data_IF_757177622605
#
_entry.id   IF_757177622605
#
_cell.length_a   1.000
_cell.length_b   1.000
_cell.length_c   1.000
_cell.angle_alpha   90.00
_cell.angle_beta   90.00
_cell.angle_gamma   90.00
#
_symmetry.space_group_name_H-M   'P 1'
#
loop_
_entity.id
_entity.type
_entity.pdbx_description
1 polymer ?
#
# COMPACT_ATOMS: atom_id res chain seq x y z
N UNK A 1 -9.91 -18.10 -0.48
CA UNK A 1 -8.59 -17.65 -0.25
C UNK A 1 -8.09 -16.44 -0.24
N UNK A 2 -7.63 -15.92 0.43
CA UNK A 2 -7.20 -14.38 0.88
C UNK A 2 -5.63 -14.78 0.25
N UNK A 3 -5.47 -14.12 -1.25
CA UNK A 3 -4.05 -14.22 -1.58
C UNK A 3 -3.52 -13.37 -0.60
N UNK A 4 -2.08 -14.12 -0.30
CA UNK A 4 -1.24 -13.17 1.22
C UNK A 4 -1.03 -12.06 0.28
N UNK A 5 -1.66 -11.25 0.60
CA UNK A 5 -0.74 -9.99 0.16
C UNK A 5 0.23 -9.25 0.68
N UNK A 6 0.44 -9.27 2.13
CA UNK A 6 1.65 -8.76 2.40
C UNK A 6 2.59 -9.57 2.45
N UNK A 7 2.75 -10.75 2.30
CA UNK A 7 3.95 -11.49 1.49
C UNK A 7 4.23 -11.17 0.24
N UNK A 8 3.39 -10.46 -0.55
CA UNK A 8 3.36 -11.02 -2.30
C UNK A 8 3.51 -9.50 -2.70
N UNK A 9 3.57 -8.57 -2.37
CA UNK A 9 3.78 -7.17 -2.70
C UNK A 9 4.88 -7.26 -3.58
N UNK A 10 4.41 -7.14 -4.65
CA UNK A 10 5.79 -7.04 -6.38
C UNK A 10 6.58 -6.35 -5.76
N UNK A 11 6.49 -5.05 -5.35
CA UNK A 11 7.24 -4.13 -4.56
C UNK A 11 7.07 -3.50 -3.41
N UNK A 12 7.86 -2.40 -2.68
CA UNK A 12 8.06 -1.62 -1.40
C UNK A 12 8.54 -0.11 -1.78
N UNK A 13 8.02 1.32 -1.41
CA UNK A 13 8.61 2.40 -1.24
C UNK A 13 8.12 2.74 0.08
N UNK A 14 9.77 3.41 0.62
CA UNK A 14 9.79 3.87 1.82
C UNK A 14 8.52 5.22 1.41
N UNK A 15 8.33 5.30 3.10
CA UNK A 15 6.77 6.40 3.04
C UNK A 15 7.66 7.61 2.71
N UNK A 16 9.04 7.39 3.39
CA UNK A 16 10.11 9.32 2.92
C UNK A 16 10.10 9.39 1.40
N UNK A 17 10.18 8.53 0.56
CA UNK A 17 10.08 8.48 -0.80
C UNK A 17 8.73 8.68 -1.55
N UNK A 18 8.03 8.14 -0.94
CA UNK A 18 6.36 8.04 -1.13
C UNK A 18 5.38 9.53 -0.66
N UNK A 19 6.48 10.45 -0.56
CA UNK A 19 6.16 11.87 0.21
C UNK A 19 4.82 12.38 -0.98
N UNK A 20 5.42 12.12 -2.31
CA UNK A 20 4.96 12.60 -3.77
C UNK A 20 3.61 12.38 -3.56
N UNK A 21 3.00 11.28 -3.44
CA UNK A 21 1.22 10.75 -3.14
C UNK A 21 0.53 11.50 -1.99
N UNK A 22 1.30 11.84 -1.05
CA UNK A 22 0.40 12.47 0.01
C UNK A 22 0.45 14.20 -0.16
N UNK A 23 -0.90 14.79 -0.03
CA UNK A 23 -2.18 14.18 0.30
C UNK A 23 -2.70 13.78 -0.87
N UNK A 24 -3.14 12.42 -0.31
CA UNK A 24 -3.68 11.67 -1.82
C UNK A 24 -5.06 12.77 -2.18
N UNK A 25 -5.84 13.39 -1.37
CA UNK A 25 -6.41 14.21 -2.40
C UNK A 25 -6.37 15.23 -3.28
N UNK A 26 -5.26 15.36 -3.07
CA UNK A 26 -4.53 16.62 -3.87
C UNK A 26 -4.01 16.33 -5.24
N UNK A 27 -4.20 14.82 -5.22
CA UNK A 27 -3.64 14.47 -5.83
C UNK A 27 -3.77 14.16 -7.58
N UNK A 28 -3.24 14.81 -8.89
CA UNK A 28 -3.97 14.41 -10.13
C UNK A 28 -4.44 13.17 -10.81
N UNK A 29 -4.65 12.18 -9.64
CA UNK A 29 -5.16 10.83 -10.22
C UNK A 29 -6.33 10.49 -9.69
N UNK A 30 -6.93 8.82 -10.45
CA UNK A 30 -7.85 8.42 -9.87
C UNK A 30 -7.40 7.84 -8.12
N UNK A 31 -8.40 7.75 -7.30
CA UNK A 31 -7.80 7.51 -5.71
C UNK A 31 -9.08 6.72 -5.60
N UNK A 32 -8.88 5.23 -5.15
CA UNK A 32 -9.46 4.47 -4.45
C UNK A 32 -9.54 4.33 -2.97
N UNK A 33 -10.51 4.83 -2.47
CA UNK A 33 -10.66 4.82 -0.94
C UNK A 33 -11.68 3.47 -0.01
N UNK A 34 -11.60 3.03 1.07
CA UNK A 34 -12.09 2.09 1.52
C UNK A 34 -12.67 1.09 1.30
N UNK A 35 -13.58 0.54 0.86
CA UNK A 35 -14.44 -0.47 -0.03
C UNK A 35 -13.86 -0.63 -1.47
N UNK A 36 -13.87 0.67 -2.13
CA UNK A 36 -13.06 0.61 -3.45
C UNK A 36 -11.98 0.40 -3.49
N UNK A 37 -11.09 0.85 -2.63
CA UNK A 37 -9.81 0.42 -2.32
C UNK A 37 -9.75 -1.29 -2.34
N UNK A 38 -10.28 -1.78 -1.74
CA UNK A 38 -10.26 -3.31 -1.29
C UNK A 38 -10.51 -3.86 -2.65
N UNK A 39 -12.16 -3.45 -3.43
CA UNK A 39 -11.95 -4.26 -4.07
C UNK A 39 -11.38 -4.14 -5.44
N UNK A 40 -10.44 -3.34 -5.89
CA UNK A 40 -9.56 -2.75 -6.65
C UNK A 40 -8.33 -3.88 -6.53
N UNK A 41 -8.35 -4.31 -5.18
CA UNK A 41 -7.27 -5.01 -4.82
C UNK A 41 -7.35 -6.14 -5.15
N UNK A 42 -8.56 -6.76 -4.71
CA UNK A 42 -9.14 -7.84 -5.03
C UNK A 42 -9.44 -8.54 -6.41
N UNK A 43 -9.14 -7.66 -7.14
CA UNK A 43 -9.12 -7.98 -8.70
C UNK A 43 -7.51 -8.11 -9.28
N UNK A 44 -6.77 -7.44 -8.33
CA UNK A 44 -5.05 -7.53 -9.26
C UNK A 44 -4.10 -8.67 -8.52
N UNK A 45 -3.38 -9.04 -8.93
CA UNK A 45 -2.38 -9.82 -8.04
C UNK A 45 -0.92 -9.34 -7.18
N UNK A 46 -1.01 -10.07 -5.87
CA UNK A 46 0.07 -8.89 -5.12
C UNK A 46 1.08 -8.68 -5.83
N UNK A 47 1.82 -9.17 -6.73
CA UNK A 47 2.83 -9.33 -7.49
C UNK A 47 3.21 -7.92 -8.11
N UNK A 48 1.75 -7.39 -8.69
CA UNK A 48 1.68 -5.86 -9.38
C UNK A 48 1.22 -4.92 -8.34
N UNK A 49 1.39 -5.32 -7.01
CA UNK A 49 0.94 -4.44 -6.30
C UNK A 49 2.33 -3.27 -5.15
N UNK A 50 2.35 -2.29 -5.37
CA UNK A 50 3.38 -1.23 -4.76
C UNK A 50 2.71 -1.11 -3.48
N UNK A 51 3.35 -1.52 -2.39
CA UNK A 51 2.97 -1.09 -0.82
C UNK A 51 3.68 -0.20 -0.19
N UNK A 52 3.33 1.35 0.25
CA UNK A 52 4.10 2.02 1.02
C UNK A 52 4.50 1.66 2.08
N UNK A 53 5.69 1.14 2.74
CA UNK A 53 6.30 0.92 3.51
C UNK A 53 6.79 1.88 4.47
N UNK A 54 6.25 2.04 6.18
CA UNK A 54 7.02 3.01 7.24
C UNK A 54 8.92 2.83 7.09
N UNK A 55 9.09 3.60 7.59
CA UNK A 55 10.33 3.93 7.80
C UNK A 55 11.07 4.37 9.20
N UNK A 56 9.61 4.63 10.17
CA UNK A 56 10.26 4.21 11.49
C UNK A 56 8.55 4.15 12.10
N UNK A 57 8.93 3.70 13.44
CA UNK A 57 7.27 3.63 14.42
C UNK A 57 6.37 4.53 13.92
N UNK A 58 6.48 6.15 13.99
CA UNK A 58 5.33 7.04 13.73
C UNK A 58 5.39 7.18 12.46
N UNK A 59 5.36 6.90 11.12
CA UNK A 59 4.89 6.67 9.91
C UNK A 59 4.34 5.06 10.05
N UNK A 60 4.79 3.99 10.53
CA UNK A 60 3.82 3.16 11.15
C UNK A 60 2.43 3.40 11.38
N UNK A 61 3.03 3.84 12.75
CA UNK A 61 1.61 4.80 13.07
C UNK A 61 0.63 5.32 11.87
N UNK A 62 1.43 6.18 11.54
CA UNK A 62 0.77 7.25 10.15
C UNK A 62 -0.44 6.02 8.98
N UNK A 63 0.27 4.93 8.79
CA UNK A 63 -0.29 3.99 7.83
C UNK A 63 -0.74 3.45 7.98
N UNK A 64 -1.04 3.17 9.43
CA UNK A 64 -1.96 2.03 10.03
C UNK A 64 -3.86 3.01 10.45
N UNK A 65 -3.16 4.04 10.37
CA UNK A 65 -4.40 4.67 10.85
C UNK A 65 -4.92 5.49 9.62
N UNK A 66 -4.23 5.41 8.89
CA UNK A 66 -4.58 5.96 6.97
C UNK A 66 -5.66 5.28 6.37
N UNK A 67 -6.64 5.66 6.17
CA UNK A 67 -7.45 4.57 5.17
C UNK A 67 -6.92 3.87 4.35
N UNK A 68 -7.16 2.60 4.10
CA UNK A 68 -6.95 1.94 2.90
C UNK A 68 -7.15 3.06 1.46
N UNK A 69 -6.01 2.80 0.99
CA UNK A 69 -6.26 3.38 -0.44
C UNK A 69 -5.46 3.19 -1.29
N UNK A 70 -5.64 2.94 -2.34
CA UNK A 70 -5.18 2.72 -3.75
C UNK A 70 -5.44 3.41 -4.89
N UNK A 71 -4.30 3.59 -5.39
CA UNK A 71 -3.73 4.45 -6.48
C UNK A 71 -3.61 4.04 -7.49
N UNK A 72 -4.61 3.81 -9.10
CA UNK A 72 -3.99 2.93 -10.10
C UNK A 72 -2.39 3.94 -11.05
N UNK A 73 -1.66 3.36 -10.95
CA UNK A 73 -0.09 3.87 -11.46
C UNK A 73 -0.50 4.28 -12.61
N UNK A 74 -1.35 4.18 -13.88
CA UNK A 74 -1.61 4.81 -15.12
C UNK A 74 -2.41 6.10 -15.01
N UNK A 75 -2.89 6.27 -13.72
CA UNK A 75 -3.86 7.28 -13.50
C UNK A 75 -2.62 8.43 -12.97
N UNK A 76 -1.57 8.16 -12.23
CA UNK A 76 -0.76 8.98 -11.74
C UNK A 76 -0.21 9.96 -13.08
N UNK A 77 0.27 11.42 -12.85
CA UNK A 77 0.87 12.19 -13.76
C UNK A 77 2.12 11.76 -13.90
N UNK A 78 2.67 11.74 -15.28
CA UNK A 78 4.19 11.23 -15.54
C UNK A 78 5.00 11.79 -14.72
N UNK A 79 4.90 12.81 -13.57
CA UNK A 79 5.77 13.64 -12.70
C UNK A 79 6.42 12.81 -11.67
N UNK A 80 5.14 12.49 -11.06
CA UNK A 80 5.10 11.55 -10.04
C UNK A 80 5.04 10.09 -9.78
N UNK A 81 5.18 9.54 -11.59
CA UNK A 81 5.64 8.42 -11.90
C UNK A 81 6.73 8.36 -12.08
N UNK A 82 7.67 8.97 -12.76
CA UNK A 82 9.20 9.36 -12.82
C UNK A 82 9.82 9.86 -11.37
N UNK A 83 9.45 10.13 -10.15
CA UNK A 83 9.82 9.97 -9.09
C UNK A 83 9.52 9.07 -8.21
N UNK A 84 8.94 8.00 -8.14
CA UNK A 84 8.80 7.08 -7.76
C UNK A 84 9.19 5.84 -8.61
N UNK A 85 9.93 6.38 -9.80
CA UNK A 85 10.47 5.01 -10.98
C UNK A 85 11.96 5.37 -10.13
N UNK A 86 12.58 6.33 -9.86
CA UNK A 86 13.69 6.06 -9.19
C UNK A 86 13.88 5.59 -7.66
N UNK A 87 13.12 5.10 -6.98
CA UNK A 87 12.82 4.17 -5.65
C UNK A 87 12.68 2.63 -5.60
N UNK A 88 12.08 2.62 -7.07
CA UNK A 88 11.77 1.46 -7.62
C UNK A 88 13.08 0.35 -8.52
N UNK A 89 13.15 -0.53 -8.18
CA UNK A 89 14.64 -1.60 -9.05
C UNK A 89 13.80 -2.19 -10.51
N UNK A 90 12.59 -2.40 -10.06
CA UNK A 90 11.61 -2.61 -11.61
C UNK A 90 11.04 -1.27 -12.03
N UNK A 91 11.04 -1.04 -13.07
CA UNK A 91 9.91 0.22 -14.12
C UNK A 91 8.52 -0.06 -13.18
N UNK A 92 8.16 1.10 -12.73
CA UNK A 92 7.10 1.56 -12.31
C UNK A 92 5.36 1.17 -13.38
N UNK A 93 5.93 0.85 -14.97
CA UNK A 93 4.53 0.57 -15.40
C UNK A 93 4.64 -1.13 -15.53
N UNK A 94 5.14 -1.79 -14.61
CA UNK A 94 4.94 -3.43 -14.49
C UNK A 94 3.98 -3.61 -13.44
N UNK A 95 3.54 -2.43 -12.77
CA UNK A 95 2.72 -2.83 -11.41
C UNK A 95 1.37 -1.85 -11.56
N UNK A 96 0.17 -2.10 -11.34
CA UNK A 96 -0.77 -1.63 -11.56
C UNK A 96 -1.44 -1.20 -10.77
N UNK A 97 -1.14 -1.41 -9.23
CA UNK A 97 -1.39 -0.45 -8.31
C UNK A 97 -0.27 0.23 -7.05
N UNK A 98 -0.68 1.15 -6.59
CA UNK A 98 -0.17 1.62 -5.42
C UNK A 98 -1.49 1.94 -4.31
N UNK A 99 -0.85 0.79 -3.28
CA UNK A 99 -1.19 0.58 -2.17
C UNK A 99 -1.15 1.76 -0.82
N UNK A 100 -1.18 2.35 -0.07
CA UNK A 100 -1.24 2.81 0.75
C UNK A 100 -2.19 2.81 2.50
N UNK A 101 -1.44 2.37 3.34
CA UNK A 101 -2.24 2.14 4.45
C UNK A 101 -2.67 0.74 4.38
N UNK A 102 -2.37 0.12 6.25
CA UNK A 102 -2.95 -1.11 6.38
C UNK A 102 -3.71 -1.94 5.44
N UNK A 103 -3.36 -2.98 4.84
CA UNK A 103 -3.95 -3.92 4.66
C UNK A 103 -4.79 -4.49 5.83
N UNK A 104 -6.47 -4.90 5.66
CA UNK A 104 -6.78 -5.54 6.43
C UNK A 104 -6.85 -7.21 6.62
N UNK A 105 -5.17 -7.36 6.62
CA UNK A 105 -5.41 -9.04 7.36
C UNK A 105 -5.72 -9.12 8.35
N UNK A 106 -7.05 -9.64 8.45
CA UNK A 106 -7.09 -10.01 9.88
C UNK A 106 -6.42 -10.73 10.72
N UNK A 107 -5.75 -9.84 11.72
CA UNK A 107 -4.95 -10.49 12.50
C UNK A 107 -6.06 -10.93 13.54
N UNK A 108 -5.49 -12.13 13.51
CA UNK A 108 -6.84 -12.91 14.74
C UNK A 108 -6.19 -12.01 15.65
N UNK A 109 -7.21 -11.27 16.45
CA UNK A 109 -7.00 -10.58 17.52
C UNK A 109 -7.10 -11.99 18.39
N UNK A 110 -5.65 -11.87 19.05
CA UNK A 110 -4.90 -12.91 19.96
C UNK A 110 -5.69 -12.82 21.36
N UNK A 111 -6.68 -13.34 21.67
CA UNK A 111 -6.72 -13.39 23.29
C UNK A 111 -5.26 -13.28 24.31
N UNK A 112 -5.40 -12.71 25.57
CA UNK A 112 -4.37 -12.62 26.28
C UNK A 112 -4.03 -14.31 26.87
N UNK A 113 -5.35 -15.08 26.91
CA UNK A 113 -5.84 -16.40 27.56
C UNK A 113 -4.80 -17.57 26.68
N UNK A 114 -4.77 -17.26 26.04
CA UNK A 114 -3.56 -17.96 24.54
C UNK A 114 -2.06 -18.29 25.23
N UNK A 115 -1.69 -17.17 26.14
CA UNK A 115 -0.44 -17.31 26.65
C UNK A 115 0.20 -17.93 27.65
N UNK A 116 -0.96 -18.79 28.26
CA UNK A 116 -1.27 -19.88 29.44
C UNK A 116 -0.01 -20.86 29.75
N UNK A 117 0.55 -21.26 28.79
CA UNK A 117 1.95 -21.93 29.19
C UNK A 117 3.11 -21.26 29.00
N UNK A 118 3.72 -21.01 30.12
CA UNK A 118 5.51 -20.82 30.71
C UNK A 118 5.84 -22.08 31.33
#
# INVERSE_FOLDING_TARGET
MLKGHFESAGASIEYGAAGCLFPVDDLDATVHQYRDAQLALDDVDGSDVIVVAPTSLATSYFLTQHALTVIPVDSLSTAVQTRLATELDDPIDTFELIQIGKWNSTSANHSLAEFTDA
#
